data_IF_300347836971
#
_entry.id   IF_300347836971
#
_cell.length_a   1.000
_cell.length_b   1.000
_cell.length_c   1.000
_cell.angle_alpha   90.00
_cell.angle_beta   90.00
_cell.angle_gamma   90.00
#
_symmetry.space_group_name_H-M   'P 1'
#
loop_
_entity.id
_entity.type
_entity.pdbx_description
1 polymer ?
#
# COMPACT_ATOMS: atom_id res chain seq x y z
N UNK A 1 25.70 -48.37 -7.97
CA UNK A 1 24.79 -47.67 -8.30
C UNK A 1 24.97 -46.19 -8.59
N UNK A 2 25.45 -45.37 -9.43
CA UNK A 2 25.32 -44.35 -9.03
C UNK A 2 23.56 -43.48 -9.58
N UNK A 3 23.63 -42.79 -8.38
CA UNK A 3 22.30 -42.03 -8.57
C UNK A 3 22.24 -41.97 -10.48
N UNK A 4 21.00 -42.16 -10.89
CA UNK A 4 20.86 -41.67 -12.19
C UNK A 4 20.34 -40.39 -12.11
N UNK A 5 21.37 -39.71 -13.77
CA UNK A 5 21.74 -38.53 -13.72
C UNK A 5 19.81 -37.72 -14.10
N UNK A 6 19.36 -37.07 -13.25
CA UNK A 6 18.64 -36.42 -13.23
C UNK A 6 18.09 -35.66 -14.30
N UNK A 7 17.18 -35.76 -15.35
CA UNK A 7 17.72 -34.87 -16.55
C UNK A 7 16.94 -32.97 -15.82
N UNK A 8 18.21 -32.41 -16.38
CA UNK A 8 18.33 -31.20 -15.82
C UNK A 8 17.58 -30.05 -16.34
N UNK A 9 16.91 -30.20 -18.01
CA UNK A 9 16.11 -28.96 -18.32
C UNK A 9 15.31 -28.53 -18.24
N UNK A 10 14.36 -29.50 -17.45
CA UNK A 10 13.33 -29.03 -16.86
C UNK A 10 12.84 -28.34 -15.63
N UNK A 11 14.09 -27.97 -14.95
CA UNK A 11 14.46 -26.55 -13.62
C UNK A 11 13.93 -25.43 -14.30
N UNK A 12 12.98 -25.19 -13.64
CA UNK A 12 12.24 -23.86 -13.66
C UNK A 12 12.97 -22.70 -12.35
N UNK A 13 12.85 -22.85 -11.20
CA UNK A 13 13.36 -22.78 -9.93
C UNK A 13 13.90 -23.84 -9.11
N UNK A 14 15.05 -23.27 -8.24
CA UNK A 14 16.06 -23.43 -6.88
C UNK A 14 16.00 -22.82 -6.33
N UNK A 15 15.93 -23.31 -4.69
CA UNK A 15 16.06 -22.76 -3.43
C UNK A 15 16.06 -23.27 -2.42
N UNK A 16 17.54 -23.28 -1.75
CA UNK A 16 17.78 -24.37 -0.47
C UNK A 16 18.10 -25.51 -0.69
N UNK A 17 18.68 -26.14 -2.04
CA UNK A 17 18.48 -27.53 -3.04
C UNK A 17 17.49 -27.97 -3.69
N UNK A 18 16.29 -27.87 -3.12
CA UNK A 18 14.89 -28.04 -3.47
C UNK A 18 14.83 -27.31 -4.99
N UNK A 19 13.99 -28.15 -6.26
CA UNK A 19 14.39 -27.90 -7.67
C UNK A 19 12.98 -27.84 -7.61
N UNK A 20 12.32 -27.16 -8.35
CA UNK A 20 11.18 -27.21 -8.76
C UNK A 20 10.86 -27.02 -10.49
N UNK A 21 9.85 -27.85 -10.90
CA UNK A 21 10.14 -28.50 -11.91
C UNK A 21 8.61 -27.56 -12.57
N UNK A 22 8.82 -27.65 -14.21
CA UNK A 22 7.57 -26.90 -14.74
C UNK A 22 5.96 -27.13 -14.42
N UNK A 23 5.85 -28.22 -13.59
CA UNK A 23 4.50 -28.38 -13.62
C UNK A 23 4.22 -28.08 -12.18
N UNK A 24 5.55 -27.61 -11.38
CA UNK A 24 5.24 -27.41 -10.01
C UNK A 24 4.93 -26.01 -9.74
N UNK A 25 6.08 -25.50 -10.55
CA UNK A 25 5.76 -23.94 -10.43
C UNK A 25 4.37 -23.49 -11.42
N UNK A 26 4.35 -24.35 -12.18
CA UNK A 26 2.42 -23.24 -12.77
C UNK A 26 1.62 -23.64 -11.39
N UNK A 27 1.98 -24.89 -10.92
CA UNK A 27 0.65 -24.86 -9.97
C UNK A 27 1.07 -23.94 -8.65
N UNK A 28 2.12 -23.74 -8.54
CA UNK A 28 2.36 -22.78 -7.43
C UNK A 28 1.89 -21.35 -7.61
N UNK A 29 2.01 -21.23 -9.34
CA UNK A 29 1.76 -19.92 -9.91
C UNK A 29 0.05 -19.54 -9.24
N UNK A 30 -0.61 -20.93 -9.96
CA UNK A 30 -1.96 -21.09 -9.88
C UNK A 30 -2.46 -21.11 -8.28
N UNK A 31 -1.72 -21.35 -7.53
CA UNK A 31 -2.27 -21.50 -5.81
C UNK A 31 -2.31 -19.69 -5.28
N UNK A 32 -0.72 -19.28 -5.67
CA UNK A 32 -1.02 -17.59 -5.96
C UNK A 32 -2.06 -16.58 -6.23
N UNK A 33 -1.96 -17.24 -7.44
CA UNK A 33 -3.00 -16.38 -8.16
C UNK A 33 -4.43 -16.51 -7.32
N UNK A 34 -4.70 -17.59 -7.16
CA UNK A 34 -5.85 -17.61 -6.82
C UNK A 34 -5.91 -17.24 -5.08
N UNK A 35 -5.56 -17.50 -4.32
CA UNK A 35 -5.05 -16.44 -3.40
C UNK A 35 -4.97 -14.65 -3.35
N UNK A 36 -4.35 -14.16 -4.15
CA UNK A 36 -4.67 -12.36 -4.78
C UNK A 36 -6.13 -12.62 -5.24
N UNK A 37 -6.89 -13.72 -6.25
CA UNK A 37 -8.35 -13.24 -6.02
C UNK A 37 -9.06 -12.85 -5.13
N UNK A 38 -9.09 -14.03 -3.95
CA UNK A 38 -9.53 -14.33 -2.69
C UNK A 38 -9.50 -12.96 -2.06
N UNK A 39 -8.09 -12.54 -1.58
CA UNK A 39 -8.09 -11.28 -1.35
C UNK A 39 -8.77 -9.86 -1.98
N UNK A 40 -8.32 -9.94 -3.35
CA UNK A 40 -9.15 -8.80 -4.24
C UNK A 40 -11.02 -8.80 -3.76
N UNK A 41 -11.49 -10.10 -3.29
CA UNK A 41 -13.11 -10.30 -3.31
C UNK A 41 -13.20 -10.01 -1.81
N UNK A 42 -12.25 -10.22 -0.61
CA UNK A 42 -12.69 -10.15 0.48
C UNK A 42 -12.68 -8.52 0.42
N UNK A 43 -12.00 -8.09 0.31
CA UNK A 43 -11.56 -6.34 0.04
C UNK A 43 -12.19 -5.40 -0.56
N UNK A 44 -13.10 -5.91 -1.98
CA UNK A 44 -13.65 -5.62 -2.74
C UNK A 44 -15.55 -6.08 -1.57
N UNK A 45 -15.75 -6.77 -1.08
CA UNK A 45 -16.82 -6.87 -0.72
C UNK A 45 -17.07 -6.14 1.03
N UNK A 46 -15.80 -5.49 1.44
CA UNK A 46 -15.63 -4.35 2.73
C UNK A 46 -15.82 -3.45 2.25
N UNK A 47 -15.57 -2.74 0.77
CA UNK A 47 -15.96 -1.69 0.49
C UNK A 47 -17.47 -1.43 0.02
N UNK A 48 -18.31 -2.35 -0.59
CA UNK A 48 -19.63 -2.28 -1.03
C UNK A 48 -20.42 -2.21 0.60
N UNK A 49 -20.05 -3.13 1.27
CA UNK A 49 -20.74 -3.08 2.64
C UNK A 49 -20.79 -1.41 3.03
N UNK A 50 -19.55 -0.58 3.16
CA UNK A 50 -19.42 0.83 4.19
C UNK A 50 -20.48 1.85 2.98
N UNK A 51 -20.34 1.37 1.34
CA UNK A 51 -21.01 2.28 0.87
C UNK A 51 -22.21 1.56 0.69
N UNK A 52 -22.77 0.46 1.00
CA UNK A 52 -24.30 0.30 1.53
C UNK A 52 -24.98 0.84 2.81
N UNK A 53 -24.44 0.42 3.93
CA UNK A 53 -24.62 1.54 5.28
C UNK A 53 -24.74 2.68 5.13
N UNK A 54 -23.61 3.38 3.91
CA UNK A 54 -23.67 4.87 4.21
C UNK A 54 -25.17 5.41 3.18
N UNK A 55 -25.79 4.58 2.13
CA UNK A 55 -26.89 4.63 1.60
C UNK A 55 -28.49 4.72 2.54
N UNK A 56 -28.04 3.44 3.45
CA UNK A 56 -29.29 2.77 3.91
C UNK A 56 -29.35 4.15 4.94
N UNK A 57 -28.34 4.73 5.56
CA UNK A 57 -28.66 5.79 7.06
C UNK A 57 -28.93 6.91 6.13
N UNK A 58 -28.54 7.33 5.01
CA UNK A 58 -29.29 8.53 4.20
C UNK A 58 -30.79 8.08 3.80
N UNK A 59 -31.05 7.32 2.94
CA UNK A 59 -32.48 7.39 3.13
C UNK A 59 -33.53 7.01 4.37
N UNK A 60 -32.88 6.53 5.73
CA UNK A 60 -33.63 6.78 7.19
C UNK A 60 -33.51 7.88 7.21
N UNK A 61 -32.87 8.67 7.63
CA UNK A 61 -32.47 10.16 7.73
C UNK A 61 -33.56 11.05 7.10
N UNK A 62 -33.33 10.90 5.41
CA UNK A 62 -34.19 11.93 4.93
C UNK A 62 -35.98 11.23 5.15
N UNK A 63 -36.22 10.32 5.54
CA UNK A 63 -37.43 9.63 5.93
C UNK A 63 -37.89 10.51 7.42
N UNK A 64 -36.98 10.05 8.07
CA UNK A 64 -37.25 10.67 9.53
C UNK A 64 -37.34 12.28 9.76
N UNK A 65 -36.33 13.27 8.31
CA UNK A 65 -36.33 14.65 8.41
C UNK A 65 -37.36 14.86 7.87
N UNK A 66 -38.18 14.50 7.23
CA UNK A 66 -39.29 14.88 5.98
C UNK A 66 -40.46 13.70 7.02
N UNK A 67 -40.41 12.65 7.64
CA UNK A 67 -42.04 12.69 8.04
C UNK A 67 -42.76 13.44 9.34
N UNK A 68 -41.67 14.73 9.97
CA UNK A 68 -42.59 15.60 10.17
C UNK A 68 -42.17 16.91 9.98
N UNK A 69 -42.88 17.79 10.23
CA UNK A 69 -42.24 19.49 10.15
C UNK A 69 -41.34 19.85 10.96
N UNK A 70 -41.56 19.70 12.40
CA UNK A 70 -40.82 19.76 13.54
C UNK A 70 -39.49 18.64 13.75
N UNK A 71 -39.55 18.26 12.86
CA UNK A 71 -38.12 17.05 12.93
C UNK A 71 -36.61 18.03 12.72
N UNK A 72 -35.78 17.92 13.79
CA UNK A 72 -34.85 19.01 13.66
C UNK A 72 -33.98 18.62 12.07
N UNK A 73 -33.74 19.79 11.68
CA UNK A 73 -32.88 19.91 10.07
C UNK A 73 -31.67 19.58 10.36
N UNK A 74 -30.77 19.51 11.38
CA UNK A 74 -29.56 19.58 11.93
C UNK A 74 -29.24 17.50 11.87
N UNK A 75 -30.76 16.78 12.15
CA UNK A 75 -30.19 15.46 12.00
C UNK A 75 -30.15 15.19 10.56
N UNK A 76 -29.58 15.98 9.17
CA UNK A 76 -29.30 15.62 7.78
C UNK A 76 -27.80 15.85 7.68
N UNK A 77 -27.18 16.77 8.80
CA UNK A 77 -25.98 17.72 9.19
C UNK A 77 -25.05 16.52 9.75
N UNK A 78 -25.71 15.66 11.02
CA UNK A 78 -24.81 14.65 11.91
C UNK A 78 -24.51 13.27 10.54
N UNK A 79 -25.63 13.18 9.58
CA UNK A 79 -25.89 11.97 8.27
C UNK A 79 -24.88 12.35 7.76
N UNK A 80 -24.47 13.53 7.47
CA UNK A 80 -23.33 14.54 6.56
C UNK A 80 -21.93 13.67 7.39
N UNK A 81 -21.71 14.02 8.57
CA UNK A 81 -20.20 13.90 8.80
C UNK A 81 -20.42 12.55 9.29
N UNK A 82 -21.69 11.66 9.01
CA UNK A 82 -21.17 9.98 8.79
C UNK A 82 -21.36 9.53 8.15
N UNK A 83 -21.32 10.06 6.59
CA UNK A 83 -21.08 10.13 5.42
C UNK A 83 -19.24 10.08 4.95
N UNK A 84 -19.05 11.64 5.63
CA UNK A 84 -17.71 11.85 5.64
C UNK A 84 -16.76 10.84 6.28
N UNK A 85 -17.13 10.10 7.41
CA UNK A 85 -16.48 9.15 8.09
C UNK A 85 -16.47 7.55 7.28
N UNK A 86 -17.98 7.58 6.84
CA UNK A 86 -17.79 6.32 5.31
C UNK A 86 -16.77 6.31 5.07
N UNK A 87 -16.52 7.44 4.20
CA UNK A 87 -16.06 8.23 2.96
C UNK A 87 -14.82 8.09 3.66
N UNK A 88 -14.03 8.38 4.68
CA UNK A 88 -12.93 7.89 4.92
C UNK A 88 -12.16 6.62 5.18
N UNK A 89 -13.54 5.31 6.01
CA UNK A 89 -13.44 4.21 6.31
C UNK A 89 -12.86 3.64 4.75
N UNK A 90 -13.81 4.43 4.20
CA UNK A 90 -13.51 3.11 2.57
C UNK A 90 -12.58 3.61 1.65
N UNK A 91 -12.29 5.17 1.52
CA UNK A 91 -10.77 5.35 1.04
C UNK A 91 -9.82 4.91 1.62
N UNK A 92 -9.72 4.50 2.88
CA UNK A 92 -8.50 3.85 3.40
C UNK A 92 -8.20 2.15 2.67
N UNK A 93 -9.98 1.59 2.97
CA UNK A 93 -9.88 0.40 2.24
C UNK A 93 -9.49 0.24 1.33
N UNK A 94 -10.09 1.10 0.36
CA UNK A 94 -9.93 1.17 -1.16
C UNK A 94 -8.06 1.11 -1.63
N UNK A 95 -7.30 1.40 -1.41
CA UNK A 95 -5.75 1.95 -1.02
C UNK A 95 -5.53 0.07 -0.73
N UNK A 96 -6.24 -0.52 0.18
CA UNK A 96 -5.94 -2.01 0.53
C UNK A 96 -6.44 -2.63 -0.63
N UNK A 97 -7.54 -2.68 -1.03
CA UNK A 97 -8.13 -2.80 -2.46
C UNK A 97 -7.06 -2.98 -3.47
N UNK A 98 -6.59 -2.04 -3.81
CA UNK A 98 -5.83 -1.45 -4.80
C UNK A 98 -4.77 -2.40 -5.05
N UNK A 99 -3.91 -2.57 -3.78
CA UNK A 99 -2.25 -3.34 -3.94
C UNK A 99 -2.78 -4.56 -4.23
N UNK A 100 -3.91 -5.60 -3.75
CA UNK A 100 -4.25 -6.68 -4.25
C UNK A 100 -4.85 -6.73 -5.87
N UNK A 101 -5.50 -6.09 -5.90
CA UNK A 101 -5.80 -6.09 -7.32
C UNK A 101 -5.12 -5.85 -8.22
N UNK A 102 -4.03 -4.84 -8.45
CA UNK A 102 -2.76 -4.72 -9.17
C UNK A 102 -1.75 -5.74 -9.07
N UNK A 103 -1.47 -6.64 -8.22
CA UNK A 103 -0.98 -7.52 -8.23
C UNK A 103 -1.99 -8.89 -9.40
N UNK A 104 -2.65 -9.16 -8.77
CA UNK A 104 -3.80 -9.80 -9.39
C UNK A 104 -3.89 -9.41 -10.76
N UNK A 105 -3.52 -8.14 -11.31
CA UNK A 105 -3.75 -7.78 -12.85
C UNK A 105 -2.27 -7.78 -13.61
N UNK A 106 -1.19 -7.85 -13.13
CA UNK A 106 0.12 -8.32 -12.98
C UNK A 106 0.34 -9.58 -14.02
N UNK A 107 -0.57 -10.65 -13.12
CA UNK A 107 -0.56 -11.91 -13.66
C UNK A 107 -1.51 -12.38 -14.42
N UNK A 108 -2.78 -11.82 -14.50
CA UNK A 108 -3.65 -12.07 -15.74
C UNK A 108 -3.60 -11.09 -16.66
N UNK A 109 -2.38 -10.51 -17.39
CA UNK A 109 -1.86 -9.30 -18.16
C UNK A 109 -0.64 -10.18 -18.59
N UNK A 110 0.23 -10.88 -17.92
CA UNK A 110 1.88 -10.89 -18.03
C UNK A 110 1.63 -12.61 -17.83
N UNK A 111 0.95 -13.28 -17.08
CA UNK A 111 1.25 -14.84 -16.77
C UNK A 111 -0.02 -15.30 -18.05
N UNK A 112 -1.11 -14.97 -17.47
CA UNK A 112 -1.99 -16.16 -18.18
C UNK A 112 -2.76 -15.18 -19.55
N UNK A 113 -2.73 -14.19 -19.86
CA UNK A 113 -2.77 -13.81 -21.20
C UNK A 113 -1.51 -14.12 -22.10
N UNK A 114 -0.26 -14.24 -21.55
CA UNK A 114 0.77 -14.74 -22.21
C UNK A 114 0.37 -16.33 -22.87
N UNK A 115 -0.06 -16.91 -22.05
CA UNK A 115 -0.16 -18.75 -21.68
C UNK A 115 -1.68 -18.66 -22.82
N UNK A 116 -2.46 -17.98 -23.08
CA UNK A 116 -3.81 -17.91 -23.83
C UNK A 116 -3.73 -17.72 -25.70
N UNK A 117 -2.57 -16.87 -26.19
CA UNK A 117 -2.70 -16.30 -27.59
C UNK A 117 -1.11 -16.23 -27.61
N UNK A 118 -0.46 -16.72 -28.11
CA UNK A 118 1.34 -16.09 -29.40
C UNK A 118 0.73 -15.64 -30.17
N UNK A 119 1.10 -14.01 -30.43
CA UNK A 119 2.08 -13.44 -30.04
C UNK A 119 2.20 -12.75 -28.63
N UNK A 120 1.29 -12.68 -27.97
CA UNK A 120 1.42 -11.73 -26.39
C UNK A 120 2.25 -12.14 -25.56
N UNK A 121 3.62 -11.90 -25.65
CA UNK A 121 5.12 -11.49 -24.92
C UNK A 121 4.63 -10.61 -23.78
N UNK A 122 4.76 -11.31 -22.56
CA UNK A 122 4.79 -10.54 -21.28
C UNK A 122 5.79 -9.45 -21.31
N UNK A 123 5.25 -8.34 -20.65
CA UNK A 123 6.07 -7.23 -20.52
C UNK A 123 8.00 -7.65 -20.08
N UNK A 124 8.76 -7.33 -20.61
CA UNK A 124 10.03 -8.05 -20.03
C UNK A 124 10.54 -7.89 -18.47
N UNK A 125 9.98 -6.67 -18.05
CA UNK A 125 9.97 -6.59 -16.14
C UNK A 125 9.13 -6.98 -15.75
N UNK A 126 8.02 -7.62 -16.10
CA UNK A 126 6.48 -7.86 -15.14
C UNK A 126 6.81 -8.83 -13.71
N UNK A 127 7.68 -9.63 -14.03
CA UNK A 127 8.41 -10.41 -12.69
C UNK A 127 8.64 -10.31 -11.77
N UNK A 128 10.22 -8.81 -12.14
CA UNK A 128 10.34 -8.31 -10.90
C UNK A 128 9.57 -7.20 -10.38
N UNK A 129 8.64 -6.84 -10.99
CA UNK A 129 7.68 -5.76 -10.58
C UNK A 129 6.83 -6.70 -9.54
N UNK A 130 6.42 -7.56 -10.21
CA UNK A 130 5.86 -8.84 -9.48
C UNK A 130 6.52 -8.86 -7.76
N UNK A 131 7.79 -9.43 -8.07
CA UNK A 131 8.69 -9.64 -6.74
C UNK A 131 8.99 -8.84 -5.89
N UNK A 132 9.35 -7.36 -6.90
CA UNK A 132 9.39 -5.89 -5.78
C UNK A 132 7.95 -5.95 -5.17
N UNK A 133 6.56 -5.63 -5.77
CA UNK A 133 5.23 -5.73 -4.98
C UNK A 133 5.37 -6.76 -3.94
N UNK A 134 5.76 -7.71 -4.25
CA UNK A 134 6.01 -8.85 -2.77
C UNK A 134 6.20 -8.72 -2.00
N UNK A 135 7.59 -8.45 -2.05
CA UNK A 135 9.04 -7.94 -1.20
C UNK A 135 8.73 -6.69 -0.33
N UNK A 136 8.25 -5.25 -1.22
CA UNK A 136 8.06 -4.40 -0.69
C UNK A 136 6.39 -3.78 -0.72
N UNK A 137 5.45 -4.10 -0.46
CA UNK A 137 4.22 -3.54 -0.26
C UNK A 137 3.89 -2.35 -0.13
N UNK A 138 3.63 -1.28 -0.98
CA UNK A 138 3.34 -0.30 -0.61
C UNK A 138 2.25 0.25 -1.35
N UNK A 139 1.76 1.47 -0.49
CA UNK A 139 0.19 2.52 -1.29
C UNK A 139 0.95 3.14 -2.05
N UNK A 140 0.60 2.89 -3.46
CA UNK A 140 0.51 3.35 -4.53
C UNK A 140 -0.14 4.81 -4.62
N UNK A 141 -1.36 4.66 -4.15
CA UNK A 141 -2.35 5.94 -3.94
C UNK A 141 -2.42 6.43 -2.64
N UNK A 142 -2.07 7.74 -2.43
CA UNK A 142 -1.97 8.30 -0.91
C UNK A 142 -3.56 8.31 -0.93
N UNK A 143 -3.81 8.87 0.64
CA UNK A 143 -4.95 9.04 1.16
C UNK A 143 -5.55 9.79 0.55
N UNK A 144 -5.28 11.17 0.28
CA UNK A 144 -5.54 12.00 -0.99
C UNK A 144 -6.69 11.58 -1.81
N UNK A 145 -5.60 11.45 -3.09
CA UNK A 145 -6.01 10.56 -3.80
C UNK A 145 -7.21 9.83 -3.80
N UNK A 146 -7.16 8.70 -2.94
CA UNK A 146 -8.18 7.43 -2.49
C UNK A 146 -9.59 8.44 -1.94
N UNK A 147 -9.50 8.96 -1.28
CA UNK A 147 -11.01 10.31 -1.01
C UNK A 147 -11.47 10.49 -2.11
N UNK A 148 -10.66 11.24 -3.06
CA UNK A 148 -10.94 11.71 -4.08
C UNK A 148 -11.89 10.97 -5.37
N UNK A 149 -10.89 10.01 -5.23
CA UNK A 149 -11.83 8.95 -6.02
C UNK A 149 -12.69 8.12 -5.61
N UNK A 150 -13.27 7.88 -4.56
CA UNK A 150 -14.25 7.22 -3.74
C UNK A 150 -15.29 8.64 -3.36
N UNK A 151 -15.26 9.52 -3.43
CA UNK A 151 -15.65 11.02 -3.40
C UNK A 151 -16.74 10.63 -4.76
N UNK A 152 -16.19 11.23 -6.00
CA UNK A 152 -16.47 11.07 -7.19
C UNK A 152 -17.07 9.80 -8.19
N UNK A 153 -16.54 8.55 -7.48
CA UNK A 153 -17.22 7.36 -7.95
C UNK A 153 -18.75 7.08 -7.40
N UNK A 154 -18.91 7.32 -6.01
CA UNK A 154 -19.89 7.08 -5.10
C UNK A 154 -20.98 7.84 -4.05
N UNK A 155 -20.23 8.59 -3.00
CA UNK A 155 -20.56 9.73 -2.40
C UNK A 155 -21.14 10.85 -2.88
N UNK A 156 -20.68 11.59 -4.24
CA UNK A 156 -20.82 12.64 -4.87
C UNK A 156 -22.60 12.72 -5.04
N UNK A 157 -22.85 11.71 -4.90
CA UNK A 157 -24.62 12.24 -5.58
C UNK A 157 -25.19 12.07 -4.10
N UNK A 158 -24.88 11.00 -3.13
CA UNK A 158 -25.54 10.78 -1.76
C UNK A 158 -25.12 12.31 -1.08
N UNK A 159 -23.89 12.79 -1.23
CA UNK A 159 -23.75 14.10 -0.22
C UNK A 159 -24.77 15.23 -1.21
N UNK A 160 -24.84 15.17 -2.56
CA UNK A 160 -25.18 16.21 -3.28
C UNK A 160 -27.13 16.04 -2.57
N UNK A 161 -27.33 14.78 -3.14
CA UNK A 161 -28.94 14.22 -2.42
C UNK A 161 -28.84 14.98 -1.02
N UNK A 162 -28.37 14.28 0.03
CA UNK A 162 -28.45 15.14 1.37
C UNK A 162 -28.37 16.53 1.26
N UNK A 163 -27.50 17.19 0.66
CA UNK A 163 -27.12 18.56 0.85
C UNK A 163 -28.73 19.11 0.01
N UNK A 164 -29.04 19.20 -0.89
CA UNK A 164 -30.41 19.50 -1.81
C UNK A 164 -31.62 19.44 -0.56
N UNK A 165 -31.89 18.16 0.06
CA UNK A 165 -32.52 17.43 1.08
C UNK A 165 -32.70 18.60 1.87
N UNK A 166 -31.41 19.23 2.77
CA UNK A 166 -31.31 19.93 3.62
C UNK A 166 -31.74 20.98 3.72
N UNK A 167 -31.39 21.30 2.22
CA UNK A 167 -31.45 23.38 1.65
C UNK A 167 -33.03 23.07 1.23
N UNK A 168 -33.76 22.35 0.84
CA UNK A 168 -35.28 22.05 0.94
C UNK A 168 -36.07 22.11 2.39
N UNK A 169 -35.40 21.22 3.38
CA UNK A 169 -36.28 21.50 4.68
C UNK A 169 -36.11 23.07 5.14
N UNK A 170 -34.72 23.44 4.92
CA UNK A 170 -34.68 24.86 5.18
C UNK A 170 -35.92 25.71 4.44
N UNK A 171 -35.68 25.57 3.55
CA UNK A 171 -37.04 26.37 2.53
C UNK A 171 -38.65 25.79 3.18
N UNK A 172 -38.66 24.79 3.30
CA UNK A 172 -40.28 24.63 3.36
C UNK A 172 -40.68 24.97 4.87
N UNK A 173 -40.04 24.61 6.26
CA UNK A 173 -40.06 24.63 7.13
C UNK A 173 -39.39 25.56 8.05
N UNK A 174 -40.38 26.10 8.89
CA UNK A 174 -41.76 25.49 9.68
C UNK A 174 -42.73 26.15 8.56
N UNK A 175 -42.53 27.61 7.40
CA UNK A 175 -43.14 28.36 6.56
C UNK A 175 -42.40 28.66 5.72
N UNK A 176 -42.96 28.19 4.28
CA UNK A 176 -42.27 28.19 2.17
C UNK A 176 -41.73 29.70 2.57
N UNK A 177 -40.71 29.51 2.18
CA UNK A 177 -39.56 31.11 2.62
C UNK A 177 -39.15 30.77 1.01
N UNK A 178 -38.62 31.69 0.24
CA UNK A 178 -37.60 32.37 -0.74
C UNK A 178 -36.44 33.24 -0.57
N UNK A 179 -36.29 33.55 0.55
CA UNK A 179 -35.43 34.48 1.28
C UNK A 179 -34.43 34.08 1.75
N UNK A 180 -33.11 34.44 1.02
CA UNK A 180 -31.99 33.57 1.70
C UNK A 180 -31.58 34.08 2.89
N UNK A 181 -31.93 35.29 3.30
CA UNK A 181 -31.62 35.44 5.04
C UNK A 181 -32.61 34.81 6.22
N UNK A 182 -33.93 34.66 5.79
CA UNK A 182 -34.57 33.74 6.65
C UNK A 182 -34.18 32.28 6.57
N UNK A 183 -33.46 31.86 5.43
CA UNK A 183 -33.11 30.51 4.96
C UNK A 183 -31.74 30.31 6.14
N UNK A 184 -31.03 31.23 5.99
CA UNK A 184 -29.15 31.74 7.25
C UNK A 184 -30.22 31.14 8.19
N UNK A 185 -31.10 32.19 8.74
CA UNK A 185 -31.21 31.79 10.31
C UNK A 185 -32.05 30.39 10.53
N UNK A 186 -32.75 30.47 9.42
CA UNK A 186 -33.34 28.84 10.18
C UNK A 186 -31.91 27.99 10.20
N UNK A 187 -30.81 27.81 9.36
CA UNK A 187 -29.96 26.82 9.41
C UNK A 187 -29.28 27.02 10.66
N UNK A 188 -29.68 27.86 11.93
CA UNK A 188 -28.82 28.09 13.24
C UNK A 188 -29.25 26.77 14.66
N UNK A 189 -28.33 26.09 14.53
CA UNK A 189 -28.32 25.09 15.86
C UNK A 189 -28.66 25.42 17.30
N UNK A 190 -29.86 25.48 17.98
CA UNK A 190 -29.81 26.03 19.45
C UNK A 190 -29.46 27.03 19.32
N UNK A 191 -28.61 27.18 20.58
CA UNK A 191 -27.90 29.07 20.67
C UNK A 191 -26.75 29.06 20.06
N UNK A 192 -26.05 27.97 20.07
CA UNK A 192 -24.62 27.39 20.10
C UNK A 192 -23.67 28.13 18.70
N UNK A 193 -24.37 27.80 17.50
CA UNK A 193 -24.04 27.95 16.62
C UNK A 193 -25.01 28.98 15.20
N UNK A 194 -24.71 30.22 14.97
CA UNK A 194 -25.39 30.99 14.22
C UNK A 194 -25.29 30.07 12.49
N UNK A 195 -26.68 30.11 12.09
CA UNK A 195 -26.72 29.26 11.03
C UNK A 195 -26.03 29.95 9.77
N UNK A 196 -25.51 31.04 9.74
CA UNK A 196 -24.41 31.38 8.79
C UNK A 196 -22.81 30.17 9.32
N UNK A 197 -22.60 30.30 9.74
CA UNK A 197 -21.18 29.68 10.40
C UNK A 197 -21.60 27.96 9.36
N UNK A 198 -22.87 27.52 9.80
CA UNK A 198 -23.23 25.84 9.47
C UNK A 198 -22.96 26.06 8.17
N UNK A 199 -23.91 26.93 7.25
CA UNK A 199 -23.77 27.13 5.45
C UNK A 199 -21.96 27.20 5.27
N UNK A 200 -21.90 28.46 5.70
CA UNK A 200 -20.03 28.24 5.21
C UNK A 200 -19.36 27.33 5.49
N UNK A 201 -19.85 26.36 6.43
CA UNK A 201 -18.58 25.17 7.23
C UNK A 201 -19.41 24.14 5.85
N UNK A 202 -20.78 23.78 5.81
CA UNK A 202 -21.13 22.76 4.60
C UNK A 202 -20.46 23.14 3.39
N UNK A 203 -20.55 24.43 2.93
CA UNK A 203 -20.08 24.68 1.40
C UNK A 203 -18.84 24.59 1.63
N UNK A 204 -18.03 25.05 2.27
CA UNK A 204 -16.52 24.96 2.35
C UNK A 204 -16.21 23.27 2.20
N UNK A 205 -16.76 22.90 3.06
CA UNK A 205 -16.58 21.08 3.50
C UNK A 205 -16.93 20.33 1.48
N UNK A 206 -18.03 20.68 0.86
CA UNK A 206 -18.05 20.33 0.12
C UNK A 206 -17.31 20.73 -1.47
N UNK A 207 -17.34 22.22 -1.01
CA UNK A 207 -16.17 22.63 -2.34
C UNK A 207 -14.83 22.08 -2.40
N UNK A 208 -14.28 21.61 -0.80
CA UNK A 208 -13.09 21.38 -1.03
C UNK A 208 -13.31 19.55 -1.54
N UNK A 209 -13.86 18.85 -1.18
CA UNK A 209 -14.09 17.53 -1.65
C UNK A 209 -14.42 17.70 -3.45
N UNK A 210 -14.63 18.75 -3.89
CA UNK A 210 -14.57 18.79 -5.69
C UNK A 210 -13.61 19.38 -5.70
N UNK A 211 -12.78 20.46 -5.09
CA UNK A 211 -11.48 20.88 -5.62
C UNK A 211 -10.47 19.83 -5.28
N UNK A 212 -10.65 18.60 -4.27
CA UNK A 212 -9.73 17.55 -3.69
C UNK A 212 -10.22 16.34 -5.33
N UNK A 213 -11.42 16.63 -5.99
CA UNK A 213 -11.36 15.86 -7.17
C UNK A 213 -11.16 15.92 -8.25
N UNK A 214 -11.03 17.36 -8.71
CA UNK A 214 -10.57 17.64 -9.67
C UNK A 214 -8.97 17.79 -9.76
N UNK A 215 -8.44 18.02 -8.64
CA UNK A 215 -7.10 17.97 -8.50
C UNK A 215 -6.81 16.42 -8.61
N UNK A 216 -7.25 15.75 -8.23
CA UNK A 216 -7.11 13.81 -8.32
C UNK A 216 -7.83 13.25 -9.98
N UNK A 217 -8.01 14.48 -10.79
CA UNK A 217 -8.28 14.27 -12.27
C UNK A 217 -6.93 14.32 -13.38
N UNK A 218 -6.14 15.25 -12.59
CA UNK A 218 -5.02 16.22 -13.35
C UNK A 218 -4.23 14.36 -13.34
N UNK A 219 -3.36 14.42 -14.69
CA UNK A 219 -2.98 13.22 -14.62
C UNK A 219 -1.08 13.48 -14.33
N UNK A 220 -0.72 12.79 -13.40
CA UNK A 220 0.36 12.59 -12.61
C UNK A 220 1.45 13.21 -13.22
N UNK A 221 1.47 13.30 -14.65
CA UNK A 221 2.84 14.06 -15.15
C UNK A 221 2.51 15.86 -15.31
N UNK A 222 1.63 16.15 -14.89
CA UNK A 222 1.29 18.04 -14.68
C UNK A 222 1.08 17.87 -13.02
N UNK A 223 1.88 17.36 -12.72
CA UNK A 223 1.76 17.13 -11.01
C UNK A 223 2.95 17.45 -10.06
N UNK A 224 3.95 17.85 -10.91
CA UNK A 224 5.23 17.92 -10.24
C UNK A 224 5.33 18.25 -8.99
N UNK A 225 4.54 19.32 -8.53
CA UNK A 225 4.43 20.06 -7.25
C UNK A 225 3.51 19.07 -5.95
N UNK A 226 2.44 18.32 -6.51
CA UNK A 226 1.82 17.33 -5.91
C UNK A 226 2.28 15.92 -5.77
N UNK A 227 2.99 15.40 -6.81
CA UNK A 227 4.18 14.34 -6.48
C UNK A 227 4.69 14.49 -5.24
N UNK A 228 5.79 15.78 -5.33
CA UNK A 228 6.75 16.01 -4.56
C UNK A 228 6.02 15.86 -3.10
N UNK A 229 5.22 16.57 -2.96
CA UNK A 229 4.20 16.57 -1.35
C UNK A 229 3.41 15.09 -1.28
N UNK A 230 3.24 14.58 -2.20
CA UNK A 230 2.75 13.16 -2.02
C UNK A 230 3.58 12.05 -1.87
N UNK A 231 5.08 11.83 -2.25
CA UNK A 231 5.85 10.99 -1.90
C UNK A 231 6.59 11.56 -0.49
N UNK A 232 6.39 12.63 -0.32
CA UNK A 232 6.63 12.77 1.25
C UNK A 232 5.75 12.69 2.39
N UNK A 233 4.12 12.82 2.00
CA UNK A 233 2.94 12.01 3.01
C UNK A 233 3.36 10.88 2.60
N UNK A 234 3.51 9.70 1.57
CA UNK A 234 3.78 8.55 1.38
C UNK A 234 5.10 8.01 2.32
N UNK A 235 6.04 8.77 2.34
CA UNK A 235 6.87 8.38 3.41
C UNK A 235 6.32 8.68 4.87
N UNK A 236 5.79 9.56 5.43
CA UNK A 236 5.01 9.60 6.26
C UNK A 236 4.26 8.63 7.17
N UNK A 237 3.41 7.77 5.95
CA UNK A 237 2.51 6.96 6.12
C UNK A 237 2.78 5.60 6.25
N UNK A 238 4.16 5.25 5.82
CA UNK A 238 4.87 3.85 5.92
C UNK A 238 6.40 3.76 6.81
N UNK A 239 6.01 3.41 8.13
CA UNK A 239 6.66 3.15 8.90
C UNK A 239 6.98 1.74 9.13
N UNK A 240 6.29 1.22 8.31
CA UNK A 240 5.87 -0.64 8.80
C UNK A 240 6.49 -1.47 8.31
N UNK A 241 7.33 -1.28 7.03
CA UNK A 241 7.56 -2.10 6.28
C UNK A 241 8.89 -1.88 4.69
N UNK A 242 9.60 -1.27 5.88
CA UNK A 242 11.26 -0.97 5.08
C UNK A 242 11.78 -1.97 5.77
N UNK A 243 12.44 -3.07 5.31
CA UNK A 243 13.27 -4.10 6.02
C UNK A 243 15.10 -3.39 6.41
N UNK A 244 14.98 -3.38 7.90
CA UNK A 244 16.23 -2.36 8.28
C UNK A 244 17.34 -2.96 7.83
N UNK A 245 18.51 -2.28 7.17
CA UNK A 245 19.67 -2.86 6.98
C UNK A 245 20.72 -2.71 8.11
N UNK A 246 21.24 -4.15 8.27
CA UNK A 246 22.38 -4.26 9.26
C UNK A 246 23.70 -4.30 8.58
N UNK A 247 24.73 -3.94 9.40
CA UNK A 247 25.99 -4.33 8.71
C UNK A 247 26.32 -5.33 9.94
N UNK A 248 26.88 -6.38 8.74
CA UNK A 248 27.48 -7.78 9.68
C UNK A 248 28.52 -8.00 9.20
N UNK A 249 29.60 -8.37 10.13
CA UNK A 249 31.45 -8.16 10.41
C UNK A 249 30.95 -9.94 11.07
N UNK A 250 31.51 -10.75 9.88
CA UNK A 250 31.98 -12.14 10.22
C UNK A 250 33.49 -12.60 10.48
N UNK A 251 33.54 -12.92 11.35
CA UNK A 251 35.24 -13.53 11.21
C UNK A 251 35.83 -15.10 11.66
N UNK A 252 35.88 -15.49 10.37
CA UNK A 252 36.12 -17.18 10.43
C UNK A 252 37.55 -17.51 9.69
N UNK A 253 37.83 -18.49 9.64
CA UNK A 253 38.83 -19.50 9.20
C UNK A 253 39.02 -19.21 7.44
N UNK A 254 37.57 -19.94 6.85
CA UNK A 254 36.89 -19.79 5.47
C UNK A 254 36.65 -18.93 4.51
N UNK A 255 37.11 -17.67 4.94
CA UNK A 255 37.04 -16.68 4.24
C UNK A 255 36.61 -16.68 2.92
N UNK A 256 37.14 -17.18 1.80
CA UNK A 256 36.92 -17.16 0.76
C UNK A 256 35.43 -18.31 0.13
N UNK A 257 35.45 -19.16 0.77
CA UNK A 257 34.43 -20.17 0.73
C UNK A 257 32.95 -19.32 1.71
N UNK A 258 33.05 -18.67 2.83
CA UNK A 258 31.86 -18.43 3.08
C UNK A 258 31.91 -16.87 2.24
N UNK A 259 32.50 -16.14 1.54
CA UNK A 259 32.14 -14.76 0.91
C UNK A 259 31.58 -15.52 -0.47
N UNK A 260 32.08 -16.30 -1.38
CA UNK A 260 31.44 -16.60 -2.60
C UNK A 260 29.88 -17.12 -2.45
N UNK A 261 29.81 -17.76 -1.20
CA UNK A 261 28.53 -18.52 -0.81
C UNK A 261 27.80 -17.05 -0.58
N UNK A 262 28.19 -16.12 0.53
CA UNK A 262 27.16 -15.15 0.53
C UNK A 262 26.60 -14.37 -1.14
N UNK A 263 27.92 -13.95 -1.72
CA UNK A 263 27.52 -13.34 -3.12
C UNK A 263 26.47 -14.34 -3.79
N UNK A 264 26.77 -15.78 -3.98
CA UNK A 264 26.17 -16.66 -4.86
C UNK A 264 24.73 -16.71 -4.32
N UNK A 265 24.58 -16.88 -2.89
CA UNK A 265 23.09 -16.98 -2.33
C UNK A 265 22.31 -15.94 -2.05
N UNK A 266 23.05 -15.11 -1.09
CA UNK A 266 22.08 -13.61 -0.77
C UNK A 266 22.28 -12.41 -1.51
N UNK A 267 22.88 -12.90 -2.72
CA UNK A 267 22.95 -11.84 -3.50
C UNK A 267 23.50 -10.20 -3.17
N UNK A 268 24.56 -10.35 -2.25
CA UNK A 268 24.98 -9.58 -1.72
C UNK A 268 26.73 -9.49 -1.78
N UNK A 269 26.77 -8.06 -1.31
CA UNK A 269 28.31 -7.79 -1.73
C UNK A 269 29.20 -7.88 -0.74
N UNK A 270 30.08 -8.44 -0.49
CA UNK A 270 31.21 -8.87 0.78
C UNK A 270 32.29 -8.02 0.33
N UNK A 271 33.07 -7.27 1.66
CA UNK A 271 34.66 -7.04 1.46
C UNK A 271 35.22 -7.66 2.48
N UNK A 272 36.30 -8.28 2.00
CA UNK A 272 37.01 -8.98 2.91
C UNK A 272 38.20 -8.26 3.41
N UNK A 273 38.57 -8.48 4.86
CA UNK A 273 39.78 -7.47 5.68
C UNK A 273 40.63 -8.41 6.22
N UNK A 274 41.79 -8.24 6.04
CA UNK A 274 42.64 -9.22 6.59
C UNK A 274 42.74 -8.66 8.36
N UNK A 275 43.04 -9.77 9.25
CA UNK A 275 42.58 -9.52 10.58
C UNK A 275 43.88 -10.75 11.51
N UNK A 276 44.82 -10.57 12.16
CA UNK A 276 45.16 -11.18 13.05
C UNK A 276 44.84 -11.18 14.37
N UNK A 277 44.46 -12.45 15.14
CA UNK A 277 44.03 -12.75 16.16
C UNK A 277 45.00 -12.53 17.26
N UNK A 278 44.36 -11.90 18.40
CA UNK A 278 45.63 -11.44 19.07
C UNK A 278 46.38 -12.04 20.42
N UNK A 279 45.22 -13.29 20.65
CA UNK A 279 45.32 -14.41 21.15
C UNK A 279 46.13 -15.82 20.70
N UNK A 280 45.88 -15.69 19.57
CA UNK A 280 46.60 -16.86 19.12
C UNK A 280 47.65 -16.43 18.08
N UNK A 281 47.96 -15.07 17.51
CA UNK A 281 48.90 -14.61 16.69
C UNK A 281 48.74 -15.09 15.00
N UNK A 282 47.85 -16.07 15.06
CA UNK A 282 47.46 -16.27 13.41
C UNK A 282 46.25 -14.90 12.80
N UNK A 283 46.24 -15.46 11.16
CA UNK A 283 45.75 -14.34 10.50
C UNK A 283 44.35 -14.96 10.45
N UNK A 284 43.29 -14.08 10.84
CA UNK A 284 41.97 -14.36 10.22
C UNK A 284 41.30 -13.71 9.54
N UNK A 285 40.55 -14.31 8.86
CA UNK A 285 39.79 -13.68 7.75
C UNK A 285 38.09 -12.59 8.28
N UNK A 286 38.10 -11.63 8.09
CA UNK A 286 37.03 -10.83 8.29
C UNK A 286 36.48 -10.15 7.23
N UNK A 287 34.77 -10.41 7.32
CA UNK A 287 34.15 -10.50 6.10
C UNK A 287 33.14 -9.17 6.40
N UNK A 288 33.05 -8.24 5.81
CA UNK A 288 31.95 -7.00 5.86
C UNK A 288 30.90 -7.28 5.11
N UNK A 289 30.03 -7.22 5.48
CA UNK A 289 28.70 -6.82 4.44
C UNK A 289 27.67 -6.43 4.83
N UNK A 290 26.56 -5.70 4.07
CA UNK A 290 25.68 -4.85 4.69
C UNK A 290 24.57 -6.00 3.99
N UNK A 291 23.19 -6.37 5.19
CA UNK A 291 22.18 -6.90 4.38
C UNK A 291 21.18 -6.85 5.24
N UNK A 292 19.91 -7.01 4.87
CA UNK A 292 18.46 -6.83 5.52
C UNK A 292 18.51 -7.83 6.56
N UNK A 293 17.16 -7.58 7.87
CA UNK A 293 17.36 -8.58 8.94
C UNK A 293 16.54 -9.70 8.17
N UNK A 294 15.63 -9.25 7.27
CA UNK A 294 15.01 -10.54 6.96
C UNK A 294 16.21 -11.42 6.03
N UNK A 295 17.29 -10.98 5.60
CA UNK A 295 18.58 -12.10 5.02
C UNK A 295 19.30 -12.85 5.75
N UNK A 296 19.27 -12.43 7.38
CA UNK A 296 20.16 -12.80 8.62
C UNK A 296 19.93 -14.12 8.74
N UNK A 297 18.44 -14.60 8.89
CA UNK A 297 18.49 -16.37 9.35
C UNK A 297 19.37 -17.35 8.14
N UNK A 298 19.37 -16.91 7.06
CA UNK A 298 20.03 -17.54 6.15
C UNK A 298 21.75 -17.44 6.04
N UNK A 299 22.31 -15.88 6.42
CA UNK A 299 23.36 -15.69 6.42
C UNK A 299 24.05 -16.47 8.06
N UNK A 300 23.27 -16.98 8.83
CA UNK A 300 23.39 -17.53 10.11
C UNK A 300 23.69 -18.98 9.85
N UNK A 301 22.60 -19.91 9.12
CA UNK A 301 22.87 -20.92 8.39
C UNK A 301 23.91 -21.50 7.62
N UNK A 302 24.08 -20.29 6.62
CA UNK A 302 25.28 -20.45 5.85
C UNK A 302 27.27 -20.57 6.50
N UNK A 303 26.96 -19.66 7.77
CA UNK A 303 28.09 -19.12 8.47
C UNK A 303 28.10 -21.02 9.54
N UNK A 304 27.05 -21.70 9.98
CA UNK A 304 27.35 -22.49 10.92
C UNK A 304 27.36 -23.37 9.97
N UNK A 305 26.90 -23.46 9.17
CA UNK A 305 27.50 -24.73 8.13
C UNK A 305 28.84 -24.88 7.33
N UNK A 306 29.32 -23.89 7.23
CA UNK A 306 30.80 -23.39 6.62
C UNK A 306 31.79 -23.93 7.57
N UNK A 307 31.70 -22.84 8.74
CA UNK A 307 32.73 -22.44 9.95
C UNK A 307 32.02 -22.76 10.87
N UNK A 308 31.75 -24.07 11.95
CA UNK A 308 31.02 -23.60 13.09
C UNK A 308 31.93 -22.85 14.55
N UNK A 309 33.24 -22.58 13.93
CA UNK A 309 33.83 -21.50 14.80
C UNK A 309 33.82 -20.04 14.98
N UNK A 310 33.13 -19.72 13.67
CA UNK A 310 33.12 -18.07 13.23
C UNK A 310 31.95 -17.21 13.99
N UNK A 311 32.33 -16.32 14.56
CA UNK A 311 31.78 -15.06 14.91
C UNK A 311 31.12 -14.56 14.05
N UNK A 312 30.07 -13.56 14.46
CA UNK A 312 29.29 -13.05 14.02
C UNK A 312 28.50 -11.59 14.51
N UNK A 313 29.39 -10.72 13.73
CA UNK A 313 28.69 -9.08 14.98
C UNK A 313 27.65 -8.72 14.34
N UNK A 314 26.61 -8.32 14.46
CA UNK A 314 25.71 -7.18 13.49
C UNK A 314 25.28 -5.89 14.79
N UNK A 315 25.38 -5.12 13.47
CA UNK A 315 25.62 -4.40 14.10
C UNK A 315 23.81 -3.53 12.99
N UNK A 316 23.09 -2.72 13.97
CA UNK A 316 22.24 -1.82 13.43
C UNK A 316 22.66 -1.02 12.78
N UNK A 317 22.33 -0.55 11.11
CA UNK A 317 23.02 0.35 10.55
C UNK A 317 22.34 1.64 10.23
N UNK A 318 22.14 2.75 11.04
CA UNK A 318 21.33 4.21 10.90
C UNK A 318 20.73 4.62 9.34
N UNK A 319 21.45 4.40 8.34
CA UNK A 319 21.33 4.21 7.13
C UNK A 319 22.28 3.72 6.12
N UNK A 320 21.83 3.32 5.10
CA UNK A 320 22.52 2.58 3.99
C UNK A 320 22.33 3.32 2.55
N UNK A 321 22.94 3.85 1.66
CA UNK A 321 23.18 4.14 0.53
C UNK A 321 23.91 3.34 -0.44
N UNK A 322 23.46 3.45 -1.56
CA UNK A 322 23.78 2.67 -2.52
C UNK A 322 23.44 1.32 -3.39
N UNK A 323 24.12 0.62 -3.98
CA UNK A 323 24.17 -0.77 -4.92
C UNK A 323 23.26 -1.69 -3.97
N UNK A 324 22.22 -1.81 -4.20
CA UNK A 324 20.99 -2.60 -3.68
C UNK A 324 20.02 -2.09 -2.54
N UNK A 325 20.08 -0.90 -1.91
CA UNK A 325 19.45 0.00 -1.22
C UNK A 325 19.63 1.05 -1.55
N UNK A 326 18.74 2.07 -0.87
CA UNK A 326 18.59 3.33 -1.32
C UNK A 326 19.54 3.94 -2.36
N UNK A 327 18.99 4.99 -2.90
CA UNK A 327 20.34 5.75 -4.34
C UNK A 327 21.11 6.66 -3.04
N UNK A 328 22.21 6.69 -3.38
CA UNK A 328 22.75 7.57 -2.89
C UNK A 328 21.96 9.24 -3.48
N UNK A 329 21.94 10.50 -2.50
CA UNK A 329 21.38 11.31 -2.79
C UNK A 329 22.59 11.97 -3.20
N UNK A 330 22.27 12.60 -4.46
CA UNK A 330 23.28 13.83 -5.32
C UNK A 330 22.77 14.96 -5.02
N UNK A 331 23.65 15.60 -4.29
CA UNK A 331 22.93 17.22 -4.36
C UNK A 331 22.56 17.78 -5.09
N UNK A 332 22.34 18.89 -5.41
CA UNK A 332 21.28 19.58 -6.04
C UNK A 332 22.21 20.37 -6.55
#
# INVERSE_FOLDING_TARGET
MPPAEENLDDTVWTYQGYRLKSPQFATAMTHLYRAEIQRVNFWRNRLDTTTNWAVVTEAAALTFVFGSPGNPHFSLLLVLVLLLAFLNIEARRYRYYELWYRRSRLLETNYFAAMMSPPYLPAADWAAQLEKDLLYPAFRTSWWEAIAHRFRRNYLWMITLLLSSWVIKLNIHPTPTTQIEIMITRATIGQLIPGKWIIVGVVLIYALLLILTILATIPPEKRAILKYLENKAMEIESPLLKPRPVLVTIITNEKEKLAAQIIKVLGRGVTSLEGTGMYTGHPKGVLISVLTEVQLPQLKQLVRSLDPHAFVVINQASEVQGYGFSPLETPL
#
